data_IF_340198485912
#
_entry.id   IF_340198485912
#
_cell.length_a   1.000
_cell.length_b   1.000
_cell.length_c   1.000
_cell.angle_alpha   90.00
_cell.angle_beta   90.00
_cell.angle_gamma   90.00
#
_symmetry.space_group_name_H-M   'P 1'
#
loop_
_entity.id
_entity.type
_entity.pdbx_description
1 polymer ?
#
# COMPACT_ATOMS: atom_id res chain seq x y z
N UNK A 1 -15.27 -79.54 -7.21
CA UNK A 1 -16.28 -78.32 -6.30
C UNK A 1 -15.40 -76.58 -6.73
N UNK A 2 -16.07 -76.17 -7.22
CA UNK A 2 -15.93 -74.47 -7.28
C UNK A 2 -15.59 -73.78 -5.82
N UNK A 3 -14.43 -73.11 -5.78
CA UNK A 3 -14.51 -72.13 -5.22
C UNK A 3 -13.39 -71.10 -5.32
N UNK A 4 -14.00 -70.03 -5.64
CA UNK A 4 -13.62 -68.83 -6.14
C UNK A 4 -12.77 -67.87 -4.85
N UNK A 5 -11.90 -67.05 -5.20
CA UNK A 5 -10.92 -66.00 -4.57
C UNK A 5 -11.46 -64.99 -4.57
N UNK A 6 -11.95 -63.88 -3.55
CA UNK A 6 -12.58 -62.98 -3.30
C UNK A 6 -11.43 -61.72 -2.98
N UNK A 7 -10.74 -61.42 -3.64
CA UNK A 7 -9.73 -60.33 -3.43
C UNK A 7 -10.28 -58.73 -2.65
N UNK A 8 -10.53 -58.83 -0.73
CA UNK A 8 -10.83 -57.91 -0.38
C UNK A 8 -9.91 -57.04 -0.71
N UNK A 9 -9.66 -55.74 -1.22
CA UNK A 9 -8.92 -54.72 -1.47
C UNK A 9 -8.98 -53.86 -0.40
N UNK A 10 -7.87 -54.23 0.79
CA UNK A 10 -8.43 -53.25 1.97
C UNK A 10 -7.76 -51.90 2.07
N UNK A 11 -8.07 -50.89 1.29
CA UNK A 11 -7.35 -49.93 1.65
C UNK A 11 -7.73 -49.20 2.91
N UNK A 12 -6.52 -49.58 3.53
CA UNK A 12 -6.64 -48.57 5.08
C UNK A 12 -5.91 -47.34 4.87
N UNK A 13 -7.04 -45.86 4.59
CA UNK A 13 -6.28 -44.89 5.01
C UNK A 13 -5.89 -44.57 6.56
N UNK A 14 -4.27 -44.75 6.37
CA UNK A 14 -3.67 -43.90 7.52
C UNK A 14 -4.35 -42.89 8.08
N UNK A 15 -5.07 -43.07 9.13
CA UNK A 15 -5.86 -41.83 10.12
C UNK A 15 -4.32 -41.33 10.75
N UNK A 16 -4.85 -39.87 10.88
CA UNK A 16 -3.72 -38.66 11.51
C UNK A 16 -3.41 -39.63 13.08
N UNK A 17 -2.18 -39.77 12.89
CA UNK A 17 -1.39 -39.49 13.78
C UNK A 17 -1.45 -38.66 15.10
N UNK A 18 -1.87 -38.92 16.33
CA UNK A 18 -1.45 -37.88 17.26
C UNK A 18 -0.90 -37.08 17.18
N UNK A 19 -0.54 -35.69 17.62
CA UNK A 19 0.65 -34.96 17.92
C UNK A 19 1.60 -35.30 18.53
N UNK A 20 2.95 -35.38 18.38
CA UNK A 20 3.98 -35.96 19.18
C UNK A 20 3.76 -35.51 20.42
N UNK A 21 3.99 -36.22 21.54
CA UNK A 21 3.96 -36.23 22.93
C UNK A 21 5.92 -34.76 23.24
N UNK A 22 5.49 -33.27 24.23
CA UNK A 22 6.36 -32.93 23.69
C UNK A 22 7.85 -33.54 24.59
N UNK A 23 7.74 -34.74 24.57
CA UNK A 23 9.59 -35.03 25.01
C UNK A 23 9.81 -35.93 23.83
N UNK A 24 8.72 -35.92 22.61
CA UNK A 24 8.88 -36.91 21.44
C UNK A 24 10.15 -35.62 20.18
N UNK A 25 9.88 -34.62 20.66
CA UNK A 25 10.03 -33.43 19.74
C UNK A 25 11.60 -33.41 19.78
N UNK A 26 11.88 -33.52 21.04
CA UNK A 26 13.82 -33.73 20.94
C UNK A 26 14.08 -34.44 20.72
N UNK A 27 13.69 -35.81 19.94
CA UNK A 27 14.53 -36.75 19.35
C UNK A 27 14.55 -37.11 18.26
N UNK A 28 13.40 -35.71 17.47
CA UNK A 28 13.44 -36.03 15.84
C UNK A 28 14.66 -36.01 15.18
N UNK A 29 14.49 -36.27 13.94
CA UNK A 29 15.95 -35.72 13.44
C UNK A 29 15.54 -34.48 12.29
N UNK A 30 16.51 -33.74 11.95
CA UNK A 30 16.05 -32.60 11.19
C UNK A 30 14.88 -32.39 10.34
N UNK A 31 14.96 -33.58 9.57
CA UNK A 31 13.98 -33.32 8.60
C UNK A 31 12.69 -33.94 9.16
N UNK A 32 12.65 -34.54 10.01
CA UNK A 32 11.17 -35.09 11.48
C UNK A 32 10.72 -33.99 11.59
N UNK A 33 11.59 -33.16 12.22
CA UNK A 33 11.15 -31.57 12.75
C UNK A 33 10.82 -30.61 11.78
N UNK A 34 11.12 -30.83 10.42
CA UNK A 34 11.18 -29.61 9.50
C UNK A 34 9.65 -29.99 9.36
N UNK A 35 9.18 -31.35 9.17
CA UNK A 35 8.04 -31.88 8.79
C UNK A 35 6.88 -31.54 10.04
N UNK A 36 7.25 -31.83 10.60
CA UNK A 36 6.22 -31.43 11.97
C UNK A 36 6.29 -29.87 12.04
N UNK A 37 7.24 -29.04 11.98
CA UNK A 37 7.00 -27.63 12.34
C UNK A 37 6.31 -26.66 10.87
N UNK A 38 6.49 -27.84 9.91
CA UNK A 38 5.38 -27.17 8.26
C UNK A 38 3.69 -27.53 8.80
N UNK A 39 3.57 -28.98 9.60
CA UNK A 39 1.69 -28.66 10.01
C UNK A 39 1.78 -28.60 11.66
N UNK A 40 2.11 -27.93 12.17
CA UNK A 40 2.09 -27.88 13.72
C UNK A 40 1.85 -26.28 13.92
N UNK A 41 0.62 -26.41 14.80
CA UNK A 41 0.00 -24.69 15.21
C UNK A 41 0.81 -23.91 15.24
N UNK A 42 1.15 -22.96 14.73
CA UNK A 42 2.44 -21.65 14.99
C UNK A 42 1.86 -20.60 16.14
N UNK A 43 0.77 -20.86 17.00
CA UNK A 43 0.11 -20.25 18.22
C UNK A 43 0.74 -20.87 19.20
N UNK A 44 0.78 -22.05 19.23
CA UNK A 44 1.92 -23.12 20.24
C UNK A 44 3.06 -22.35 20.35
N UNK A 45 3.79 -21.75 22.00
CA UNK A 45 4.57 -20.89 22.16
C UNK A 45 6.36 -22.24 21.57
N UNK A 46 5.73 -23.09 22.06
CA UNK A 46 6.79 -24.13 21.41
C UNK A 46 7.10 -24.43 20.07
N UNK A 47 6.77 -24.10 19.34
CA UNK A 47 6.58 -24.14 17.83
C UNK A 47 6.95 -22.85 17.73
N UNK A 48 6.43 -21.71 17.94
CA UNK A 48 6.64 -20.35 17.65
C UNK A 48 8.36 -20.10 17.99
N UNK A 49 8.52 -21.10 19.26
CA UNK A 49 10.37 -20.83 19.36
C UNK A 49 11.31 -21.73 18.46
N UNK A 50 10.55 -22.80 18.01
CA UNK A 50 11.34 -23.57 16.72
C UNK A 50 11.57 -23.22 16.01
N UNK A 51 10.37 -22.41 15.87
CA UNK A 51 10.54 -21.93 13.78
C UNK A 51 11.01 -20.71 14.24
N UNK A 52 11.10 -19.29 14.90
CA UNK A 52 12.05 -18.83 15.59
C UNK A 52 13.44 -19.34 15.88
N UNK A 53 14.08 -20.30 15.88
CA UNK A 53 15.47 -20.49 15.94
C UNK A 53 16.13 -20.80 14.42
N UNK A 54 15.19 -21.76 13.92
CA UNK A 54 15.35 -22.08 12.08
C UNK A 54 15.48 -20.98 11.66
N UNK A 55 14.88 -19.40 11.54
CA UNK A 55 15.13 -18.50 10.71
C UNK A 55 16.13 -17.75 11.40
N UNK A 56 16.67 -17.89 12.87
CA UNK A 56 17.94 -17.54 13.23
C UNK A 56 18.89 -18.08 12.41
N UNK A 57 18.93 -19.47 12.40
CA UNK A 57 19.78 -20.22 11.72
C UNK A 57 19.93 -19.70 10.21
N UNK A 58 18.67 -19.91 9.39
CA UNK A 58 18.72 -19.33 8.22
C UNK A 58 19.33 -18.05 8.15
N UNK A 59 19.64 -17.16 8.77
CA UNK A 59 19.64 -15.92 8.43
C UNK A 59 21.69 -15.91 8.98
N UNK A 60 21.85 -16.54 9.86
CA UNK A 60 23.05 -17.14 10.05
C UNK A 60 23.90 -17.67 9.13
N UNK A 61 23.32 -18.00 7.89
CA UNK A 61 23.89 -19.21 7.07
C UNK A 61 23.62 -18.55 5.90
N UNK A 62 23.30 -17.08 5.63
CA UNK A 62 23.35 -16.31 4.08
C UNK A 62 25.21 -15.68 4.99
N UNK A 63 26.00 -15.94 3.39
CA UNK A 63 27.29 -15.58 3.46
C UNK A 63 27.60 -14.18 3.52
N UNK A 64 28.46 -13.80 4.51
CA UNK A 64 28.68 -12.77 5.34
C UNK A 64 28.76 -11.53 3.97
N UNK A 65 29.41 -11.98 3.04
CA UNK A 65 29.47 -10.85 1.16
C UNK A 65 28.32 -10.65 1.36
N UNK A 66 27.58 -11.72 0.93
CA UNK A 66 26.49 -11.31 0.22
C UNK A 66 25.26 -10.14 0.99
N UNK A 67 25.67 -10.43 2.82
CA UNK A 67 24.90 -9.75 3.75
C UNK A 67 26.04 -8.05 3.75
N UNK A 68 26.75 -8.57 3.79
CA UNK A 68 27.56 -7.13 3.39
C UNK A 68 27.00 -6.28 2.08
N UNK A 69 27.18 -6.61 0.65
CA UNK A 69 26.75 -6.02 -0.20
C UNK A 69 25.43 -5.28 -0.22
N UNK A 70 24.04 -5.98 0.25
CA UNK A 70 23.20 -6.15 0.28
C UNK A 70 22.59 -4.63 1.27
N UNK A 71 23.77 -4.87 2.08
CA UNK A 71 23.57 -3.52 3.29
C UNK A 71 24.05 -2.13 2.35
N UNK A 72 25.59 -2.61 1.52
CA UNK A 72 25.99 -1.30 0.17
C UNK A 72 25.36 -0.74 -0.15
N UNK A 73 24.20 -2.13 -0.76
CA UNK A 73 23.04 -1.19 -1.70
C UNK A 73 21.49 -0.73 -1.21
N UNK A 74 21.26 -0.77 -0.19
CA UNK A 74 20.20 -0.51 0.91
C UNK A 74 21.22 1.25 1.47
N UNK A 75 22.38 1.60 1.78
CA UNK A 75 22.87 2.75 2.61
C UNK A 75 22.94 3.32 0.75
N UNK A 76 23.47 2.63 -0.43
CA UNK A 76 23.12 3.73 -1.80
C UNK A 76 21.92 4.12 -1.52
N UNK A 77 20.77 3.38 -1.83
CA UNK A 77 19.15 3.95 -2.14
C UNK A 77 18.79 5.00 -1.09
N UNK A 78 18.94 5.01 0.28
CA UNK A 78 18.84 5.49 1.71
C UNK A 78 19.41 6.56 0.99
N UNK A 79 20.95 6.81 0.93
CA UNK A 79 21.46 8.26 0.30
C UNK A 79 21.01 8.99 -0.94
N UNK A 80 20.24 8.14 -2.00
CA UNK A 80 19.69 8.53 -2.87
C UNK A 80 18.47 9.28 -2.77
N UNK A 81 17.72 8.65 -1.84
CA UNK A 81 16.57 8.93 -1.34
C UNK A 81 16.78 10.03 -0.56
N UNK A 82 17.50 10.50 0.62
CA UNK A 82 17.59 11.96 0.80
C UNK A 82 18.07 12.74 0.56
N UNK A 83 19.27 12.39 -0.50
CA UNK A 83 19.60 13.62 -1.60
C UNK A 83 18.33 14.24 -2.24
N UNK A 84 17.67 13.70 -2.67
CA UNK A 84 16.23 13.85 -3.79
C UNK A 84 15.44 14.07 -2.45
N UNK A 85 15.17 14.06 -1.03
CA UNK A 85 14.07 14.42 -0.22
C UNK A 85 15.11 15.79 0.12
N UNK A 86 16.30 16.23 -0.04
CA UNK A 86 16.74 17.49 0.34
C UNK A 86 16.47 18.55 -0.88
N UNK A 87 16.67 18.39 -2.06
CA UNK A 87 16.43 19.20 -2.87
C UNK A 87 15.01 19.14 -3.25
N UNK A 88 14.09 18.12 -3.11
CA UNK A 88 12.75 18.75 -3.22
C UNK A 88 11.91 19.49 -1.98
N UNK A 89 13.05 19.47 -0.51
CA UNK A 89 12.77 20.27 0.32
C UNK A 89 13.10 21.99 -0.26
N UNK A 90 14.34 22.25 -0.43
CA UNK A 90 14.68 23.11 -1.26
C UNK A 90 14.00 23.93 -2.61
N UNK A 91 13.65 23.16 -2.82
CA UNK A 91 12.73 23.45 -4.03
C UNK A 91 11.55 23.90 -3.58
N UNK A 92 10.58 23.36 -2.70
CA UNK A 92 9.71 23.69 -2.09
C UNK A 92 9.34 25.10 -0.58
N UNK A 93 10.85 24.78 -0.13
CA UNK A 93 10.82 26.12 0.40
C UNK A 93 11.47 27.56 -0.47
N UNK A 94 12.12 27.15 -1.82
CA UNK A 94 12.14 28.46 -2.29
C UNK A 94 10.93 28.56 -3.03
N UNK A 95 10.13 27.84 -3.45
CA UNK A 95 8.63 28.43 -4.21
C UNK A 95 7.59 28.89 -3.18
N UNK A 96 7.85 28.33 -1.78
CA UNK A 96 7.39 29.20 -0.64
C UNK A 96 7.53 30.63 -0.26
N UNK A 97 8.99 30.68 -0.05
CA UNK A 97 9.38 32.35 -0.08
C UNK A 97 9.64 33.39 -1.08
N UNK A 98 9.55 32.46 -2.31
CA UNK A 98 8.92 33.55 -3.62
C UNK A 98 7.72 33.78 -3.96
N UNK A 99 6.62 32.62 -3.20
CA UNK A 99 5.30 33.25 -3.30
C UNK A 99 5.27 34.32 -1.91
N UNK A 100 5.72 34.15 -0.76
CA UNK A 100 5.68 35.10 0.20
C UNK A 100 5.84 36.49 0.03
N UNK A 101 7.02 36.74 -0.80
CA UNK A 101 8.07 37.77 -1.08
C UNK A 101 6.50 38.39 -2.29
N UNK A 102 6.50 37.96 -3.17
CA UNK A 102 5.01 38.25 -4.31
C UNK A 102 4.00 38.49 -3.46
N UNK A 103 3.48 37.76 -3.07
CA UNK A 103 2.54 38.44 -1.77
C UNK A 103 2.38 39.73 -1.23
N UNK A 104 3.41 39.88 -0.57
CA UNK A 104 3.93 41.12 0.41
C UNK A 104 4.28 42.28 -1.05
N UNK A 105 5.08 42.13 -2.27
CA UNK A 105 4.98 42.96 -2.64
C UNK A 105 3.50 43.70 -3.64
N UNK A 106 2.54 42.82 -3.57
CA UNK A 106 0.99 42.77 -3.99
C UNK A 106 0.82 43.55 -3.25
N UNK A 107 0.63 43.74 -1.30
CA UNK A 107 -0.08 44.12 -0.60
C UNK A 107 0.46 45.40 -0.63
N UNK A 108 1.59 45.68 -1.47
CA UNK A 108 2.20 47.23 -0.98
C UNK A 108 1.74 48.06 -2.22
N UNK A 109 1.01 47.63 -3.45
CA UNK A 109 0.45 48.07 -4.55
C UNK A 109 -0.30 49.35 -4.58
N UNK A 110 0.01 50.40 -5.12
CA UNK A 110 -1.41 51.19 -4.99
C UNK A 110 -2.49 51.12 -5.98
N UNK A 111 -2.33 50.67 -6.50
CA UNK A 111 -3.25 50.19 -7.82
C UNK A 111 -3.60 48.44 -8.28
N UNK A 112 -4.81 48.29 -8.32
CA UNK A 112 -5.14 46.89 -8.54
C UNK A 112 -4.45 45.97 -10.16
N UNK A 113 -4.25 47.14 -10.86
CA UNK A 113 -3.72 46.82 -12.05
C UNK A 113 -2.54 46.27 -11.42
N UNK A 114 -1.60 46.73 -10.74
CA UNK A 114 -0.14 46.38 -10.75
C UNK A 114 -0.41 45.31 -9.89
N UNK A 115 -0.93 44.68 -8.98
CA UNK A 115 -1.39 43.84 -7.77
C UNK A 115 -1.91 42.37 -9.33
N UNK A 116 -2.53 42.64 -9.80
CA UNK A 116 -3.24 41.55 -10.68
C UNK A 116 -1.92 41.25 -11.79
N UNK A 117 -1.28 41.90 -12.24
CA UNK A 117 -0.12 41.74 -13.03
C UNK A 117 0.80 40.94 -12.22
N UNK A 118 1.72 40.81 -10.39
CA UNK A 118 2.03 40.54 -9.70
C UNK A 118 1.65 39.02 -9.60
N UNK A 119 -0.13 38.92 -9.63
CA UNK A 119 -0.25 37.55 -9.22
C UNK A 119 -0.19 36.43 -10.25
N UNK A 120 0.12 36.74 -11.64
CA UNK A 120 0.92 35.69 -13.12
C UNK A 120 1.82 35.16 -12.37
N UNK A 121 2.99 35.42 -11.21
CA UNK A 121 4.05 34.91 -11.20
C UNK A 121 3.85 34.11 -9.55
N UNK A 122 2.88 33.86 -9.25
CA UNK A 122 2.27 32.97 -8.57
C UNK A 122 1.53 31.92 -8.62
N UNK A 123 1.99 30.40 -8.83
CA UNK A 123 0.91 29.53 -8.65
C UNK A 123 -0.52 29.26 -9.07
N UNK A 124 -1.51 28.98 -9.37
CA UNK A 124 -2.44 28.93 -10.03
C UNK A 124 -3.06 28.68 -8.69
N UNK A 125 -3.79 29.19 -8.03
CA UNK A 125 -4.89 28.89 -7.09
C UNK A 125 -5.88 28.35 -7.64
N UNK A 126 -6.28 26.51 -7.11
CA UNK A 126 -7.11 26.04 -7.12
C UNK A 126 -7.97 26.93 -6.93
N UNK A 127 -9.17 27.62 -7.20
CA UNK A 127 -10.35 28.07 -6.46
C UNK A 127 -11.19 26.62 -5.93
N UNK A 128 -10.84 25.82 -5.60
CA UNK A 128 -11.56 24.37 -5.18
C UNK A 128 -13.27 25.19 -4.59
N UNK A 129 -13.64 26.58 -4.87
CA UNK A 129 -14.96 26.73 -4.27
C UNK A 129 -15.72 26.12 -5.77
N UNK A 130 -15.71 24.94 -5.85
CA UNK A 130 -17.31 24.20 -6.56
C UNK A 130 -18.22 25.04 -5.91
N UNK A 131 -18.62 25.60 -6.91
CA UNK A 131 -19.75 26.64 -7.14
C UNK A 131 -20.38 25.85 -6.45
N UNK A 132 -21.31 25.86 -5.39
CA UNK A 132 -22.77 24.64 -4.82
C UNK A 132 -23.93 25.12 -5.98
N UNK A 133 -24.31 24.40 -6.33
CA UNK A 133 -25.06 24.84 -7.25
C UNK A 133 -26.49 25.50 -6.46
N UNK A 134 -26.73 26.59 -6.28
CA UNK A 134 -27.60 27.36 -6.16
C UNK A 134 -29.04 26.75 -6.33
N UNK A 135 -29.26 25.98 -6.89
CA UNK A 135 -30.49 25.17 -7.71
C UNK A 135 -31.05 24.49 -6.64
N UNK A 136 -32.57 25.06 -5.97
CA UNK A 136 -33.14 23.54 -5.00
C UNK A 136 -34.17 22.83 -5.90
N UNK A 137 -34.26 21.69 -5.38
CA UNK A 137 -34.87 20.84 -6.33
C UNK A 137 -35.98 20.62 -7.65
N UNK A 138 -36.70 21.63 -6.95
CA UNK A 138 -37.97 22.10 -7.26
C UNK A 138 -37.42 22.86 -8.44
N UNK A 139 -36.96 23.88 -8.27
CA UNK A 139 -36.31 24.92 -9.50
C UNK A 139 -35.45 23.79 -10.73
N UNK A 140 -34.91 22.96 -10.45
CA UNK A 140 -33.76 22.37 -11.10
C UNK A 140 -35.27 21.46 -11.52
N UNK A 141 -36.50 20.65 -11.44
CA UNK A 141 -36.95 20.34 -12.01
C UNK A 141 -37.80 21.27 -12.81
N UNK A 142 -37.88 22.47 -12.02
CA UNK A 142 -38.50 23.41 -13.65
C UNK A 142 -37.61 23.53 -14.60
N UNK A 143 -36.43 23.70 -14.33
CA UNK A 143 -35.77 23.83 -15.49
C UNK A 143 -35.38 22.61 -16.13
N UNK A 144 -35.61 21.65 -15.72
CA UNK A 144 -35.51 20.37 -16.73
C UNK A 144 -36.32 20.19 -17.46
N UNK A 145 -37.93 20.62 -17.01
CA UNK A 145 -38.91 20.72 -17.62
C UNK A 145 -39.22 21.87 -18.99
N UNK A 146 -38.36 23.25 -18.92
CA UNK A 146 -38.42 24.16 -19.59
C UNK A 146 -37.25 23.54 -20.76
N UNK A 147 -36.31 22.97 -20.34
CA UNK A 147 -35.66 22.77 -21.26
C UNK A 147 -35.70 21.22 -21.75
N UNK A 148 -36.42 20.37 -21.55
CA UNK A 148 -36.76 19.26 -22.42
C UNK A 148 -37.36 19.41 -23.82
N UNK A 149 -36.73 19.18 -24.90
CA UNK A 149 -37.25 19.40 -25.87
C UNK A 149 -38.68 18.46 -26.54
N UNK A 150 -39.13 18.49 -27.21
CA UNK A 150 -40.37 17.62 -27.70
C UNK A 150 -39.97 15.75 -27.56
N UNK A 151 -38.80 16.04 -27.62
CA UNK A 151 -38.29 14.35 -27.86
C UNK A 151 -38.27 13.64 -26.14
N UNK A 152 -38.01 14.68 -25.35
CA UNK A 152 -37.81 14.75 -23.81
C UNK A 152 -36.30 14.86 -23.33
N UNK A 153 -35.51 15.46 -24.38
CA UNK A 153 -34.33 14.97 -24.19
C UNK A 153 -33.43 16.94 -23.59
N UNK A 154 -32.77 16.68 -22.60
CA UNK A 154 -32.18 17.84 -21.99
C UNK A 154 -30.57 18.09 -22.11
N UNK A 155 -30.22 19.25 -23.19
CA UNK A 155 -29.25 19.18 -23.94
C UNK A 155 -28.62 20.41 -23.05
N UNK A 156 -27.88 19.16 -21.94
CA UNK A 156 -27.18 20.52 -21.25
C UNK A 156 -25.74 20.38 -21.80
N UNK A 157 -25.51 21.60 -23.13
CA UNK A 157 -24.17 22.11 -23.61
C UNK A 157 -22.91 21.98 -21.89
N UNK A 158 -22.26 20.40 -22.13
CA UNK A 158 -21.31 20.47 -21.24
C UNK A 158 -19.96 21.37 -21.83
N UNK A 159 -18.99 22.23 -21.04
CA UNK A 159 -18.10 23.21 -21.73
C UNK A 159 -17.16 22.07 -22.57
#
# INVERSE_FOLDING_TARGET
MSHGDNLERTKSTTRFKKAPEPREVNKMTPAQMARYLAFADPSDPKVKSMLAEVLIKDRNLVDPQEKEAEQKTLFGVLKAAEARNRLRNARLQFQNLRAQEINFLISFQRNAKGAVRLEVFLPPKKNLVKLSDCMNTVQRCRIEEILEDDSGEIYIRRP
#
